data_IF_150778213760
#
_entry.id   IF_150778213760
#
_cell.length_a   1.000
_cell.length_b   1.000
_cell.length_c   1.000
_cell.angle_alpha   90.00
_cell.angle_beta   90.00
_cell.angle_gamma   90.00
#
_symmetry.space_group_name_H-M   'P 1'
#
loop_
_entity.id
_entity.type
_entity.pdbx_description
1 polymer ?
#
# COMPACT_ATOMS: atom_id res chain seq x y z
N UNK A 1 -12.16 -1.74 -25.16
CA UNK A 1 -11.60 -0.34 -24.79
C UNK A 1 -12.11 -0.07 -23.73
N UNK A 2 -11.48 0.94 -23.00
CA UNK A 2 -11.68 1.71 -21.95
C UNK A 2 -11.85 2.99 -21.90
N UNK A 3 -12.98 3.56 -21.55
CA UNK A 3 -13.70 5.02 -21.73
C UNK A 3 -13.01 5.74 -21.18
N UNK A 4 -12.38 6.66 -21.42
CA UNK A 4 -11.59 7.81 -20.86
C UNK A 4 -12.31 9.06 -19.98
N UNK A 5 -11.65 9.42 -19.00
CA UNK A 5 -12.22 10.40 -18.13
C UNK A 5 -13.05 11.14 -18.57
N UNK A 6 -12.61 11.74 -19.68
CA UNK A 6 -13.84 12.79 -20.35
C UNK A 6 -14.52 12.15 -20.98
N UNK A 7 -15.00 11.23 -21.54
CA UNK A 7 -15.96 10.30 -21.95
C UNK A 7 -16.82 10.01 -20.84
N UNK A 8 -16.56 9.35 -19.70
CA UNK A 8 -16.98 9.42 -18.85
C UNK A 8 -18.14 10.31 -17.81
N UNK A 9 -17.06 11.61 -18.05
CA UNK A 9 -17.96 12.57 -17.26
C UNK A 9 -19.38 13.63 -18.15
N UNK A 10 -18.40 13.41 -19.74
CA UNK A 10 -19.62 14.02 -20.42
C UNK A 10 -21.11 12.86 -20.86
N UNK A 11 -20.53 11.60 -20.58
CA UNK A 11 -22.14 10.94 -20.33
C UNK A 11 -22.45 11.52 -19.04
N UNK A 12 -21.67 11.53 -17.78
CA UNK A 12 -22.68 12.40 -16.30
C UNK A 12 -23.35 13.09 -16.67
N UNK A 13 -22.35 13.98 -17.45
CA UNK A 13 -23.33 15.52 -17.81
C UNK A 13 -24.54 15.78 -18.71
N UNK A 14 -24.77 14.98 -19.43
CA UNK A 14 -25.04 14.77 -21.23
C UNK A 14 -26.49 13.99 -20.27
N UNK A 15 -26.32 12.85 -19.19
CA UNK A 15 -27.57 11.80 -18.96
C UNK A 15 -28.32 13.05 -17.57
N UNK A 16 -28.12 13.97 -17.13
CA UNK A 16 -28.32 14.52 -16.13
C UNK A 16 -28.87 16.17 -17.06
N UNK A 17 -28.61 16.49 -17.52
CA UNK A 17 -28.89 17.77 -18.58
C UNK A 17 -29.92 17.19 -19.59
N UNK A 18 -30.12 15.88 -19.96
CA UNK A 18 -30.99 15.77 -20.56
C UNK A 18 -32.63 15.19 -19.65
N UNK A 19 -32.50 15.35 -18.56
CA UNK A 19 -33.51 15.32 -17.54
C UNK A 19 -34.65 16.47 -18.08
N UNK A 20 -36.02 15.04 -17.87
CA UNK A 20 -37.34 16.26 -18.37
C UNK A 20 -38.25 15.94 -17.17
N UNK A 21 -39.17 17.20 -16.45
CA UNK A 21 -39.92 17.16 -15.32
C UNK A 21 -41.09 16.62 -16.11
N UNK A 22 -41.53 15.34 -15.11
CA UNK A 22 -42.89 14.90 -15.33
C UNK A 22 -44.02 16.03 -14.37
N UNK A 23 -45.08 15.42 -14.90
CA UNK A 23 -46.17 16.09 -14.24
C UNK A 23 -46.47 15.91 -12.90
N UNK A 24 -45.65 14.73 -12.00
CA UNK A 24 -45.79 14.55 -10.89
C UNK A 24 -44.92 15.57 -10.16
N UNK A 25 -43.65 15.82 -10.81
CA UNK A 25 -42.67 16.82 -10.39
C UNK A 25 -41.63 15.92 -10.08
N UNK A 26 -41.34 14.87 -10.61
CA UNK A 26 -39.75 13.59 -10.85
C UNK A 26 -39.34 14.08 -12.10
N UNK A 27 -37.80 14.08 -11.52
CA UNK A 27 -37.18 14.70 -12.84
C UNK A 27 -36.84 12.75 -13.37
N UNK A 28 -37.55 12.61 -14.67
CA UNK A 28 -36.98 11.65 -15.81
C UNK A 28 -36.12 11.48 -16.25
N UNK A 29 -34.85 10.76 -16.33
CA UNK A 29 -33.68 11.06 -17.12
C UNK A 29 -34.12 9.47 -18.50
N UNK A 30 -33.72 10.15 -19.94
CA UNK A 30 -33.26 8.92 -20.86
C UNK A 30 -32.12 9.17 -20.97
N UNK A 31 -31.61 7.60 -20.66
CA UNK A 31 -30.60 6.92 -21.47
C UNK A 31 -30.33 6.59 -22.73
N UNK A 32 -31.37 6.50 -23.61
CA UNK A 32 -31.52 6.50 -24.88
C UNK A 32 -31.04 8.44 -25.70
N UNK A 33 -31.39 9.33 -24.68
CA UNK A 33 -30.99 10.79 -25.39
C UNK A 33 -29.63 10.80 -24.92
N UNK A 34 -28.84 10.51 -23.92
CA UNK A 34 -27.68 10.49 -23.74
C UNK A 34 -26.47 9.65 -24.39
N UNK A 35 -27.35 8.32 -25.08
CA UNK A 35 -26.57 8.01 -26.34
C UNK A 35 -26.55 8.54 -27.32
N UNK A 36 -27.67 9.28 -28.11
CA UNK A 36 -27.55 9.89 -29.24
C UNK A 36 -26.71 11.30 -28.98
N UNK A 37 -27.09 11.57 -28.21
CA UNK A 37 -25.39 13.03 -27.59
C UNK A 37 -24.13 12.54 -27.75
N UNK A 38 -23.72 11.46 -27.11
CA UNK A 38 -22.72 11.04 -26.63
C UNK A 38 -22.58 10.30 -28.90
N UNK A 39 -22.60 9.72 -29.49
CA UNK A 39 -22.87 9.19 -30.40
C UNK A 39 -22.44 10.36 -31.63
N UNK A 40 -23.03 11.61 -31.51
CA UNK A 40 -23.09 12.40 -31.80
C UNK A 40 -21.78 13.63 -31.92
N UNK A 41 -21.12 13.13 -30.40
CA UNK A 41 -19.75 14.16 -30.40
C UNK A 41 -18.63 13.08 -30.47
N UNK A 42 -18.45 11.77 -30.51
CA UNK A 42 -18.04 11.05 -30.94
C UNK A 42 -18.17 10.19 -31.81
N UNK A 43 -18.73 10.23 -33.14
CA UNK A 43 -18.61 9.90 -34.09
C UNK A 43 -17.79 8.35 -34.75
N UNK A 44 -16.03 8.75 -34.45
CA UNK A 44 -15.34 7.89 -34.53
C UNK A 44 -14.94 6.66 -34.14
N UNK A 45 -16.04 6.70 -33.02
CA UNK A 45 -15.62 5.34 -31.87
C UNK A 45 -16.25 4.14 -32.22
N UNK A 46 -15.81 3.22 -32.76
CA UNK A 46 -16.98 2.38 -33.36
C UNK A 46 -17.35 1.34 -32.67
N UNK A 47 -18.93 1.70 -31.70
CA UNK A 47 -18.87 1.35 -30.10
C UNK A 47 -20.14 0.41 -30.45
N UNK A 48 -20.07 -1.01 -29.88
CA UNK A 48 -21.80 -0.95 -30.01
C UNK A 48 -22.38 -1.06 -28.74
N UNK A 49 -23.22 -0.20 -29.19
CA UNK A 49 -24.82 0.27 -28.73
C UNK A 49 -25.17 -0.11 -27.38
N UNK A 50 -25.38 -1.67 -27.56
CA UNK A 50 -25.30 -2.43 -26.17
C UNK A 50 -24.32 -2.06 -25.07
N UNK A 51 -23.29 -2.07 -25.66
CA UNK A 51 -22.42 -2.07 -25.06
C UNK A 51 -22.19 -0.12 -23.91
N UNK A 52 -22.26 0.71 -25.33
CA UNK A 52 -22.16 1.92 -24.43
C UNK A 52 -23.39 2.23 -23.41
N UNK A 53 -25.08 1.73 -23.31
CA UNK A 53 -25.93 1.64 -23.21
C UNK A 53 -25.67 1.34 -21.53
N UNK A 54 -24.96 -0.08 -21.74
CA UNK A 54 -24.65 -0.74 -20.45
C UNK A 54 -23.93 0.07 -19.51
N UNK A 55 -22.83 0.81 -20.29
CA UNK A 55 -21.43 1.62 -19.62
C UNK A 55 -22.35 2.73 -19.23
N UNK A 56 -22.90 3.40 -19.62
CA UNK A 56 -24.08 4.47 -19.42
C UNK A 56 -24.38 4.50 -17.87
N UNK A 57 -25.49 3.39 -17.87
CA UNK A 57 -25.76 3.18 -16.44
C UNK A 57 -24.99 2.56 -15.51
N UNK A 58 -24.13 1.78 -15.89
CA UNK A 58 -23.16 1.54 -14.75
C UNK A 58 -22.45 2.95 -14.00
N UNK A 59 -21.92 3.80 -14.72
CA UNK A 59 -21.36 5.30 -14.63
C UNK A 59 -22.44 6.39 -14.00
N UNK A 60 -23.58 6.11 -13.99
CA UNK A 60 -24.32 7.02 -13.49
C UNK A 60 -24.45 5.80 -11.92
N UNK A 61 -24.84 4.54 -12.01
CA UNK A 61 -25.26 4.06 -10.56
C UNK A 61 -24.02 4.46 -9.64
N UNK A 62 -22.53 4.52 -10.10
CA UNK A 62 -21.14 4.57 -9.63
C UNK A 62 -21.42 6.44 -9.18
N UNK A 63 -21.93 7.26 -10.27
CA UNK A 63 -21.48 8.57 -9.75
C UNK A 63 -23.07 9.20 -8.76
N UNK A 64 -24.05 8.14 -8.51
CA UNK A 64 -24.92 8.12 -7.66
C UNK A 64 -24.48 7.79 -6.49
N UNK A 65 -23.90 6.30 -6.81
CA UNK A 65 -23.30 5.67 -5.00
C UNK A 65 -22.08 6.49 -4.74
N UNK A 66 -20.93 6.94 -5.19
CA UNK A 66 -19.99 7.46 -4.67
C UNK A 66 -19.42 8.74 -4.93
N UNK A 67 -20.42 9.58 -5.90
CA UNK A 67 -20.03 10.84 -5.97
C UNK A 67 -18.76 11.37 -7.51
N UNK A 68 -18.50 10.04 -7.83
CA UNK A 68 -17.07 9.87 -8.50
C UNK A 68 -17.44 9.57 -9.98
N UNK A 69 -17.01 9.77 -10.97
CA UNK A 69 -17.07 9.21 -12.14
C UNK A 69 -15.95 8.20 -12.47
N UNK A 70 -14.69 8.00 -12.22
CA UNK A 70 -13.62 7.51 -12.19
C UNK A 70 -13.66 6.35 -11.56
N UNK A 71 -13.46 5.13 -11.86
CA UNK A 71 -13.31 4.30 -11.03
C UNK A 71 -12.11 4.40 -9.85
N UNK A 72 -12.52 3.91 -8.55
CA UNK A 72 -12.09 3.75 -7.41
C UNK A 72 -10.92 2.59 -7.22
N UNK A 73 -10.07 2.91 -6.36
CA UNK A 73 -8.65 1.79 -6.29
C UNK A 73 -9.42 0.61 -5.67
N UNK A 74 -9.12 0.09 -6.53
CA UNK A 74 -9.51 -1.66 -6.13
C UNK A 74 -8.84 -1.77 -5.01
N UNK A 75 -9.75 -2.73 -4.12
CA UNK A 75 -9.11 -3.06 -2.42
C UNK A 75 -8.02 -3.77 -2.36
N UNK A 76 -7.23 -4.08 -3.86
CA UNK A 76 -6.21 -5.34 -3.58
C UNK A 76 -6.44 -6.48 -3.06
N UNK A 77 -5.42 -6.84 -2.68
CA UNK A 77 -5.30 -8.22 -2.05
C UNK A 77 -5.51 -7.97 -0.71
N UNK A 78 -6.59 -8.88 -0.29
CA UNK A 78 -6.61 -8.80 0.92
C UNK A 78 -5.44 -8.88 1.95
N UNK A 79 -5.84 -8.02 3.29
CA UNK A 79 -4.03 -8.62 4.40
C UNK A 79 -4.66 -9.85 4.73
N UNK A 80 -3.17 -10.33 5.63
CA UNK A 80 -3.53 -11.25 6.41
C UNK A 80 -4.26 -11.18 7.54
N UNK A 81 -5.23 -12.44 7.56
CA UNK A 81 -6.28 -12.22 8.91
C UNK A 81 -5.24 -12.21 10.33
N UNK A 82 -6.23 -11.49 11.07
CA UNK A 82 -5.58 -11.34 12.38
C UNK A 82 -5.01 -12.04 13.59
N UNK A 83 -6.21 -13.33 13.28
CA UNK A 83 -5.95 -14.53 14.34
C UNK A 83 -4.91 -15.27 13.48
N UNK A 84 -4.47 -15.22 12.07
CA UNK A 84 -2.76 -15.72 11.65
C UNK A 84 -1.67 -14.74 12.28
N UNK A 85 -1.88 -13.49 12.42
CA UNK A 85 -1.29 -12.77 12.83
C UNK A 85 -0.57 -12.73 14.49
N UNK A 86 -1.42 -13.28 14.44
CA UNK A 86 -1.49 -13.36 16.64
C UNK A 86 -0.86 -15.00 16.49
N UNK A 87 -1.00 -15.96 15.99
CA UNK A 87 -0.57 -17.41 15.64
C UNK A 87 1.25 -17.03 15.63
N UNK A 88 1.13 -16.19 14.61
CA UNK A 88 2.24 -16.24 14.01
C UNK A 88 3.25 -15.30 14.97
N UNK A 89 2.53 -14.49 16.19
CA UNK A 89 3.59 -14.04 17.15
C UNK A 89 4.12 -14.83 18.32
N UNK A 90 3.12 -15.26 18.74
CA UNK A 90 2.93 -16.35 19.71
C UNK A 90 4.09 -17.91 19.76
N UNK A 91 4.02 -17.97 18.66
CA UNK A 91 5.00 -18.73 18.17
C UNK A 91 6.61 -18.25 18.01
N UNK A 92 6.60 -16.99 17.34
CA UNK A 92 8.10 -16.24 17.56
C UNK A 92 8.02 -16.16 19.37
N UNK A 93 7.50 -15.61 19.64
CA UNK A 93 8.07 -15.56 21.31
C UNK A 93 8.10 -16.57 22.13
N UNK A 94 7.58 -17.36 21.65
CA UNK A 94 7.78 -18.73 22.45
C UNK A 94 9.15 -19.02 22.16
N UNK A 95 9.78 -18.91 21.12
CA UNK A 95 11.55 -19.46 20.64
C UNK A 95 11.95 -18.36 19.30
N UNK A 96 12.13 -17.07 20.32
CA UNK A 96 12.72 -16.24 18.99
C UNK A 96 13.38 -16.44 18.46
N UNK A 97 14.30 -17.54 18.38
CA UNK A 97 15.92 -17.49 17.43
C UNK A 97 15.78 -18.77 16.63
N UNK A 98 14.35 -19.14 16.34
CA UNK A 98 13.69 -19.88 15.48
C UNK A 98 14.00 -19.29 14.00
N UNK A 99 14.31 -20.37 12.79
CA UNK A 99 14.22 -19.97 11.87
C UNK A 99 12.61 -19.34 11.24
N UNK A 100 12.69 -18.26 9.89
CA UNK A 100 11.38 -18.31 9.29
C UNK A 100 10.90 -19.83 8.67
N UNK A 101 11.75 -20.52 8.12
CA UNK A 101 11.36 -21.99 7.68
C UNK A 101 10.70 -22.70 8.57
N UNK A 102 11.25 -22.79 9.63
CA UNK A 102 10.34 -23.39 10.59
C UNK A 102 9.20 -23.32 10.73
N UNK A 103 9.36 -21.00 11.41
CA UNK A 103 7.87 -21.21 11.71
C UNK A 103 7.15 -21.71 10.45
N UNK A 104 7.08 -21.17 9.14
CA UNK A 104 6.32 -21.92 8.20
C UNK A 104 5.62 -23.54 8.24
N UNK A 105 6.63 -24.21 8.49
CA UNK A 105 6.58 -25.41 8.76
C UNK A 105 5.58 -25.64 10.32
N UNK A 106 5.85 -24.66 11.21
CA UNK A 106 4.83 -25.42 12.15
C UNK A 106 3.23 -24.65 11.95
N UNK A 107 2.94 -23.63 11.58
CA UNK A 107 2.30 -22.88 11.13
C UNK A 107 1.26 -23.52 10.14
N UNK A 108 1.56 -23.99 9.02
CA UNK A 108 1.50 -24.24 7.71
C UNK A 108 1.37 -23.06 6.56
N UNK A 109 1.73 -22.01 7.22
CA UNK A 109 1.83 -20.47 6.72
C UNK A 109 2.68 -20.27 5.59
N UNK A 110 2.84 -20.00 4.32
CA UNK A 110 3.97 -20.23 3.42
C UNK A 110 5.18 -19.36 4.00
N UNK A 111 6.21 -19.33 3.78
CA UNK A 111 7.31 -18.90 4.10
C UNK A 111 7.03 -17.28 3.71
N UNK A 112 7.19 -16.83 3.01
CA UNK A 112 7.06 -15.57 2.36
C UNK A 112 5.81 -14.58 2.96
N UNK A 113 4.65 -15.32 3.40
CA UNK A 113 3.66 -14.69 4.35
C UNK A 113 4.15 -14.45 5.69
N UNK A 114 4.42 -15.46 6.00
CA UNK A 114 5.37 -15.19 7.40
C UNK A 114 6.10 -14.03 7.73
N UNK A 115 7.64 -14.10 6.78
CA UNK A 115 8.27 -13.39 6.65
C UNK A 115 7.72 -11.49 6.28
N UNK A 116 6.85 -11.53 5.74
CA UNK A 116 6.08 -10.20 5.63
C UNK A 116 5.08 -9.81 6.95
N UNK A 117 4.33 -10.90 7.29
CA UNK A 117 3.53 -10.41 8.87
C UNK A 117 4.89 -10.24 9.94
N UNK A 118 6.18 -10.71 9.91
CA UNK A 118 6.80 -10.38 11.13
C UNK A 118 7.45 -8.91 11.03
N UNK A 119 7.88 -9.00 9.94
CA UNK A 119 9.07 -7.72 8.89
C UNK A 119 7.66 -6.26 9.01
N UNK A 120 6.56 -6.28 8.51
CA UNK A 120 6.04 -5.36 8.16
C UNK A 120 4.80 -5.08 9.39
N UNK A 121 4.38 -6.20 9.47
CA UNK A 121 2.97 -6.48 10.41
C UNK A 121 3.44 -6.12 11.89
N UNK A 122 4.54 -7.10 11.89
CA UNK A 122 4.66 -6.94 14.07
C UNK A 122 5.87 -6.55 14.17
N UNK A 123 6.63 -5.80 13.05
CA UNK A 123 7.66 -5.25 13.43
C UNK A 123 8.83 -5.85 14.35
N UNK A 124 9.46 -7.32 13.96
CA UNK A 124 10.14 -7.90 14.55
C UNK A 124 11.49 -8.24 13.90
N UNK A 125 12.37 -7.88 14.54
CA UNK A 125 14.09 -7.79 13.54
C UNK A 125 14.79 -8.52 14.69
N UNK A 126 15.43 -9.76 14.07
CA UNK A 126 16.77 -10.61 14.61
C UNK A 126 17.70 -9.52 15.38
N UNK A 127 17.74 -9.72 16.09
CA UNK A 127 18.67 -9.12 17.56
C UNK A 127 20.21 -10.29 16.99
N UNK A 128 21.04 -9.87 16.99
CA UNK A 128 22.17 -10.81 16.15
C UNK A 128 23.35 -10.22 17.49
N UNK A 129 23.36 -11.35 18.58
CA UNK A 129 23.98 -11.09 19.53
C UNK A 129 25.74 -11.33 18.73
N UNK A 130 26.01 -9.99 19.36
CA UNK A 130 27.69 -9.61 18.67
C UNK A 130 28.89 -10.69 19.86
N UNK A 131 29.93 -11.54 19.33
CA UNK A 131 30.64 -11.53 20.45
C UNK A 131 31.87 -10.80 19.74
N UNK A 132 32.68 -10.06 21.02
CA UNK A 132 33.27 -9.33 21.17
C UNK A 132 34.23 -9.39 22.56
N UNK A 133 35.87 -9.20 22.13
CA UNK A 133 36.71 -9.29 23.50
C UNK A 133 36.10 -9.01 24.69
N UNK A 134 36.25 -9.80 25.64
CA UNK A 134 35.72 -9.52 26.81
C UNK A 134 36.57 -8.94 27.42
N UNK A 135 36.19 -7.58 28.67
CA UNK A 135 36.77 -6.24 29.01
C UNK A 135 37.16 -7.14 30.48
N UNK A 136 38.74 -7.25 30.66
CA UNK A 136 39.48 -7.29 32.20
C UNK A 136 39.52 -6.08 32.73
N UNK A 137 39.30 -6.26 34.28
CA UNK A 137 39.13 -5.42 35.01
C UNK A 137 40.11 -3.81 34.60
N UNK A 138 41.84 -4.53 34.49
CA UNK A 138 42.45 -3.51 34.06
C UNK A 138 42.34 -2.62 32.20
N UNK A 139 40.93 -3.00 31.78
CA UNK A 139 40.94 -2.38 30.01
C UNK A 139 40.26 -1.66 30.91
N UNK A 140 39.20 -1.53 31.74
CA UNK A 140 38.33 -0.30 32.08
C UNK A 140 38.80 0.91 32.05
N UNK A 141 39.95 0.82 32.97
CA UNK A 141 40.70 2.62 32.98
C UNK A 141 41.38 2.79 31.79
N UNK A 142 42.20 1.67 31.49
CA UNK A 142 42.86 2.14 30.39
C UNK A 142 41.79 2.79 29.20
N UNK A 143 40.94 1.86 28.40
CA UNK A 143 39.98 2.40 27.02
C UNK A 143 39.22 3.65 27.75
N UNK A 144 38.79 4.00 29.44
CA UNK A 144 38.33 5.66 29.81
C UNK A 144 39.56 6.60 29.13
N UNK A 145 40.87 6.29 30.04
CA UNK A 145 41.97 6.97 30.00
C UNK A 145 42.64 7.37 27.89
N UNK A 146 42.01 6.45 27.88
CA UNK A 146 42.29 6.51 25.91
C UNK A 146 41.20 7.03 25.44
N UNK A 147 40.05 7.15 25.43
CA UNK A 147 38.97 7.99 25.47
C UNK A 147 39.30 9.45 25.65
N UNK A 148 39.07 9.66 26.58
CA UNK A 148 39.70 11.05 27.22
C UNK A 148 41.24 11.20 26.52
N UNK A 149 42.13 10.71 26.46
CA UNK A 149 43.08 11.08 25.38
C UNK A 149 42.76 11.87 24.18
N UNK A 150 41.85 10.78 23.55
CA UNK A 150 41.76 10.95 22.54
C UNK A 150 40.87 11.78 21.60
N UNK A 151 39.32 12.02 23.36
CA UNK A 151 38.69 14.05 23.10
C UNK A 151 39.69 14.99 23.38
N UNK A 152 41.15 14.89 24.04
CA UNK A 152 41.20 16.23 24.28
C UNK A 152 42.34 16.31 22.93
N UNK A 153 42.54 15.24 21.97
CA UNK A 153 43.24 15.55 20.99
C UNK A 153 42.86 15.43 19.60
N UNK A 154 41.52 15.64 19.61
CA UNK A 154 40.68 15.23 18.36
C UNK A 154 41.23 16.45 17.30
N UNK A 155 41.66 17.48 17.26
CA UNK A 155 41.56 18.61 16.73
C UNK A 155 42.43 18.53 16.44
N UNK A 156 44.06 18.22 16.78
CA UNK A 156 44.96 17.99 16.48
C UNK A 156 45.21 17.23 14.79
N UNK A 157 45.63 17.75 14.19
CA UNK A 157 45.17 17.31 12.28
C UNK A 157 45.65 15.82 12.18
N UNK A 158 46.73 15.56 12.94
CA UNK A 158 48.67 14.41 12.35
C UNK A 158 47.45 13.10 13.33
N UNK A 159 46.60 13.11 14.35
CA UNK A 159 45.97 12.14 15.15
C UNK A 159 44.84 11.50 14.53
N UNK A 160 44.48 11.50 13.56
CA UNK A 160 43.32 10.80 12.64
C UNK A 160 44.55 9.39 11.77
N UNK A 161 45.47 10.30 11.42
CA UNK A 161 46.39 9.70 10.54
C UNK A 161 47.05 8.68 11.22
N UNK A 162 47.31 8.63 12.47
CA UNK A 162 47.65 7.48 13.58
C UNK A 162 47.31 5.93 13.75
N UNK A 163 45.84 6.84 14.36
CA UNK A 163 45.07 6.00 14.80
C UNK A 163 44.22 4.76 13.87
N UNK A 164 43.52 5.30 12.65
CA UNK A 164 43.01 5.04 12.00
C UNK A 164 43.38 3.54 10.76
N UNK A 165 45.17 4.12 10.64
CA UNK A 165 45.76 3.40 9.58
C UNK A 165 46.36 1.99 10.12
#
# INVERSE_FOLDING_TARGET
MGYTLEQNTFIVMSYYRNGTLNADGEWVYSVQACKDEYLAKFPELNIEEQSLMTHIKRIVDRFNSTGNVSKGKSPGRPPVSEEVVEDLRERMEQSPKKSLSKLSLQSGIPYTTCQKVLKRTLHMHPYKVSSIHELKPADYPRRVAYCEWFQNNMNNNRILDVIFF
#
